data_IF_167379442121
#
_entry.id   IF_167379442121
#
_cell.length_a   1.000
_cell.length_b   1.000
_cell.length_c   1.000
_cell.angle_alpha   90.00
_cell.angle_beta   90.00
_cell.angle_gamma   90.00
#
_symmetry.space_group_name_H-M   'P 1'
#
loop_
_entity.id
_entity.type
_entity.pdbx_description
1 polymer ?
#
# COMPACT_ATOMS: atom_id res chain seq x y z
N UNK A 1 10.65 -21.66 -2.62
CA UNK A 1 10.29 -20.29 -2.21
C UNK A 1 11.56 -19.45 -2.98
N UNK A 2 10.61 -18.84 -4.38
CA UNK A 2 11.66 -17.67 -5.03
C UNK A 2 11.90 -16.93 -4.24
N UNK A 3 13.30 -16.25 -3.84
CA UNK A 3 13.96 -15.49 -3.51
C UNK A 3 14.20 -14.43 -4.21
N UNK A 4 13.08 -14.17 -4.85
CA UNK A 4 12.43 -12.18 -5.68
C UNK A 4 13.55 -11.43 -5.02
N UNK A 5 14.31 -11.34 -4.33
CA UNK A 5 14.95 -10.13 -3.73
C UNK A 5 13.69 -8.46 -3.26
N UNK A 6 12.91 -9.10 -3.36
CA UNK A 6 11.97 -8.08 -3.28
C UNK A 6 12.09 -7.05 -1.74
N UNK A 7 11.21 -5.98 -2.12
CA UNK A 7 11.41 -4.43 -1.23
C UNK A 7 12.61 -4.16 -0.99
N UNK A 8 13.41 -4.28 -2.13
CA UNK A 8 14.95 -3.20 -2.04
C UNK A 8 14.82 -2.04 -2.22
N UNK A 9 16.12 -1.69 -0.98
CA UNK A 9 16.56 -0.13 -1.15
C UNK A 9 17.17 0.04 -2.19
N UNK A 10 17.05 1.19 -3.33
CA UNK A 10 17.99 1.34 -4.27
C UNK A 10 19.38 1.75 -3.93
N UNK A 11 19.84 2.29 -2.44
CA UNK A 11 20.94 2.42 -1.75
C UNK A 11 20.98 1.81 -0.71
N UNK A 12 21.77 0.44 -0.75
CA UNK A 12 22.40 -0.35 0.60
C UNK A 12 22.47 0.54 1.60
N UNK A 13 21.90 0.47 2.60
CA UNK A 13 22.19 1.10 3.94
C UNK A 13 23.07 -0.46 5.21
N UNK A 14 23.28 -0.13 6.53
CA UNK A 14 24.09 -1.14 7.12
C UNK A 14 22.90 -2.37 7.32
N UNK A 15 24.17 -3.51 5.98
CA UNK A 15 23.51 -5.02 6.40
C UNK A 15 22.66 -5.58 7.70
N UNK A 16 23.64 -5.42 8.94
CA UNK A 16 23.13 -5.66 10.20
C UNK A 16 21.57 -5.25 10.63
N UNK A 17 21.18 -3.94 10.32
CA UNK A 17 19.97 -3.67 10.42
C UNK A 17 18.69 -4.66 9.85
N UNK A 18 19.27 -5.15 8.75
CA UNK A 18 18.40 -6.00 8.10
C UNK A 18 16.95 -5.44 7.45
N UNK A 19 17.81 -3.75 6.77
CA UNK A 19 16.43 -3.08 5.94
C UNK A 19 16.52 -3.19 4.11
N UNK A 20 17.98 -3.87 4.22
CA UNK A 20 18.19 -3.55 2.79
C UNK A 20 17.37 -3.91 1.36
N UNK A 21 16.23 -5.16 1.93
CA UNK A 21 15.82 -6.01 1.10
C UNK A 21 14.25 -6.72 2.02
N UNK A 22 13.34 -7.36 1.86
CA UNK A 22 12.11 -8.20 2.38
C UNK A 22 13.02 -9.46 2.79
N UNK A 23 12.65 -9.84 4.37
CA UNK A 23 13.22 -10.97 4.91
C UNK A 23 12.67 -12.00 4.17
N UNK A 24 13.09 -13.11 4.33
CA UNK A 24 13.34 -14.47 3.75
C UNK A 24 11.82 -15.05 4.22
N UNK A 25 11.14 -14.67 5.60
CA UNK A 25 9.70 -14.73 5.80
C UNK A 25 8.79 -14.15 4.71
N UNK A 26 8.76 -13.06 4.08
CA UNK A 26 8.08 -12.45 3.26
C UNK A 26 7.99 -12.96 1.66
N UNK A 27 9.06 -13.99 1.47
CA UNK A 27 9.05 -14.21 0.00
C UNK A 27 7.77 -14.93 -0.15
N UNK A 28 7.68 -14.87 -1.52
CA UNK A 28 6.62 -15.56 -2.17
C UNK A 28 6.24 -16.83 -2.32
N UNK A 29 5.40 -17.64 -2.19
CA UNK A 29 5.06 -18.97 -2.19
C UNK A 29 5.31 -19.56 -3.60
N UNK A 30 5.80 -20.52 -3.87
CA UNK A 30 5.80 -21.36 -5.06
C UNK A 30 4.23 -21.88 -4.89
N UNK A 31 3.35 -21.09 -5.80
CA UNK A 31 1.89 -21.54 -5.83
C UNK A 31 2.17 -22.65 -7.23
N UNK A 32 1.91 -23.28 -7.90
CA UNK A 32 1.72 -23.01 -9.08
C UNK A 32 0.71 -22.79 -9.98
N UNK A 33 0.39 -22.06 -10.89
CA UNK A 33 -0.49 -21.12 -11.48
C UNK A 33 -1.85 -21.33 -11.80
N UNK A 34 -2.37 -23.00 -11.76
CA UNK A 34 -4.09 -23.37 -11.27
C UNK A 34 -4.32 -23.71 -9.94
N UNK A 35 -3.40 -23.49 -9.34
CA UNK A 35 -3.65 -23.56 -8.05
C UNK A 35 -4.10 -21.70 -7.33
N UNK A 36 -3.70 -20.76 -8.46
CA UNK A 36 -4.40 -19.74 -8.10
C UNK A 36 -5.95 -19.42 -8.39
N UNK A 37 -6.71 -19.24 -7.51
CA UNK A 37 -8.15 -19.32 -7.61
C UNK A 37 -8.59 -18.17 -8.19
N UNK A 38 -9.55 -18.51 -8.86
CA UNK A 38 -10.78 -17.15 -9.58
C UNK A 38 -12.01 -17.18 -8.69
N UNK A 39 -12.56 -17.84 -8.30
CA UNK A 39 -13.96 -17.86 -7.69
C UNK A 39 -14.17 -17.36 -6.73
N UNK A 40 -12.84 -16.85 -5.86
CA UNK A 40 -13.26 -16.01 -4.72
C UNK A 40 -12.83 -14.38 -5.39
N UNK A 41 -12.75 -14.13 -6.32
CA UNK A 41 -12.43 -13.21 -6.65
C UNK A 41 -14.25 -11.97 -7.20
N UNK A 42 -14.57 -10.91 -6.86
CA UNK A 42 -15.73 -10.51 -7.28
C UNK A 42 -15.19 -9.03 -7.94
N UNK A 43 -15.59 -8.58 -9.08
CA UNK A 43 -15.65 -7.73 -9.64
C UNK A 43 -16.57 -6.62 -10.21
N UNK A 44 -16.82 -5.56 -9.62
CA UNK A 44 -17.76 -4.79 -9.84
C UNK A 44 -17.41 -2.97 -10.97
N UNK A 45 -17.81 -3.02 -11.72
CA UNK A 45 -17.41 -1.87 -12.51
C UNK A 45 -18.86 -0.36 -12.34
N UNK A 46 -18.22 0.30 -12.41
CA UNK A 46 -18.97 1.44 -12.55
C UNK A 46 -19.46 2.15 -13.75
N UNK A 47 -20.73 2.70 -14.11
CA UNK A 47 -20.77 3.57 -14.97
C UNK A 47 -19.55 4.50 -15.66
N UNK A 48 -19.20 4.37 -16.74
CA UNK A 48 -18.24 5.26 -17.85
C UNK A 48 -16.50 4.77 -17.28
N UNK A 49 -16.67 3.68 -16.65
CA UNK A 49 -15.18 2.85 -17.05
C UNK A 49 -15.66 1.38 -18.06
N UNK A 50 -14.63 1.90 -19.01
CA UNK A 50 -14.51 0.04 -20.12
C UNK A 50 -13.49 -0.58 -19.66
N UNK A 51 -13.37 -1.89 -20.44
CA UNK A 51 -12.72 -3.03 -20.17
C UNK A 51 -11.27 -2.91 -21.58
N UNK A 52 -10.67 -2.37 -21.50
CA UNK A 52 -9.54 -2.63 -22.51
C UNK A 52 -9.11 -3.92 -22.86
N UNK A 53 -9.08 -4.06 -23.81
CA UNK A 53 -8.91 -5.89 -24.62
C UNK A 53 -7.21 -6.08 -23.93
N UNK A 54 -6.36 -4.95 -23.68
CA UNK A 54 -4.87 -5.56 -23.77
C UNK A 54 -4.29 -4.72 -22.55
N UNK A 55 -3.70 -5.56 -21.05
CA UNK A 55 -2.90 -4.29 -20.63
C UNK A 55 -2.06 -3.80 -20.81
N UNK A 56 -0.78 -3.11 -20.07
CA UNK A 56 0.29 -2.48 -20.71
C UNK A 56 1.33 -3.28 -20.94
N UNK A 57 1.70 -2.83 -22.36
CA UNK A 57 2.55 -3.34 -23.28
C UNK A 57 4.19 -3.39 -22.19
N UNK A 58 3.78 -1.89 -21.98
CA UNK A 58 5.63 -1.36 -20.84
C UNK A 58 5.12 -0.59 -20.37
N UNK A 59 5.51 -0.66 -18.67
CA UNK A 59 5.04 -0.30 -17.42
C UNK A 59 6.29 -0.01 -16.59
N UNK A 60 6.55 1.32 -15.37
CA UNK A 60 7.50 0.96 -14.79
C UNK A 60 7.22 0.12 -13.95
N UNK A 61 8.33 -0.85 -13.11
CA UNK A 61 8.46 -1.29 -12.13
C UNK A 61 7.65 -1.20 -10.47
N UNK A 62 6.58 -1.61 -10.15
CA UNK A 62 6.47 -2.16 -8.71
C UNK A 62 7.40 -1.73 -7.59
N UNK A 63 6.72 -1.02 -6.44
CA UNK A 63 7.78 -1.15 -5.03
C UNK A 63 8.20 -2.35 -4.85
N UNK A 64 8.02 -3.16 -5.05
CA UNK A 64 8.18 -4.53 -4.97
C UNK A 64 9.29 -4.89 -5.72
N UNK A 65 10.03 -4.02 -7.17
CA UNK A 65 10.51 -4.91 -7.85
C UNK A 65 10.34 -5.57 -9.47
N UNK A 66 11.33 -5.63 -10.23
CA UNK A 66 10.94 -5.67 -11.66
C UNK A 66 10.53 -7.75 -11.70
N UNK A 67 11.11 -8.46 -10.89
CA UNK A 67 11.40 -9.88 -10.58
C UNK A 67 9.84 -9.94 -10.15
N UNK A 68 9.67 -9.82 -9.02
CA UNK A 68 8.25 -9.72 -8.28
C UNK A 68 7.00 -9.43 -9.07
N UNK A 69 6.75 -8.45 -9.63
CA UNK A 69 6.13 -7.76 -10.93
C UNK A 69 5.73 -8.83 -12.26
N UNK A 70 6.98 -9.81 -12.42
CA UNK A 70 6.90 -10.30 -13.80
C UNK A 70 6.40 -12.02 -13.25
N UNK A 71 7.23 -12.05 -12.10
CA UNK A 71 6.23 -13.41 -11.31
C UNK A 71 4.42 -13.22 -11.23
N UNK A 72 4.22 -11.77 -11.09
CA UNK A 72 2.90 -11.68 -10.63
C UNK A 72 2.06 -11.48 -12.24
N UNK A 73 2.86 -11.07 -13.00
CA UNK A 73 2.49 -11.17 -14.65
C UNK A 73 2.06 -12.05 -15.05
N UNK A 74 3.11 -13.28 -15.04
CA UNK A 74 3.05 -14.93 -15.61
C UNK A 74 2.06 -15.59 -15.03
N UNK A 75 1.63 -15.28 -13.99
CA UNK A 75 0.83 -16.29 -12.82
C UNK A 75 -0.22 -15.86 -12.31
N UNK A 76 -0.79 -14.78 -12.84
CA UNK A 76 -2.21 -13.71 -12.65
C UNK A 76 -3.26 -14.87 -13.43
N UNK A 77 -4.48 -15.46 -12.75
CA UNK A 77 -5.53 -16.28 -12.94
C UNK A 77 -6.37 -15.00 -13.65
N UNK A 78 -6.53 -14.00 -12.86
CA UNK A 78 -7.40 -13.15 -13.27
C UNK A 78 -6.52 -11.25 -13.34
N UNK A 79 -7.42 -11.24 -14.29
CA UNK A 79 -6.73 -9.44 -15.24
C UNK A 79 -7.52 -8.96 -15.66
N UNK A 80 -7.75 -7.75 -15.37
CA UNK A 80 -8.67 -6.94 -15.91
C UNK A 80 -7.43 -5.17 -16.35
N UNK A 81 -8.10 -5.00 -17.23
CA UNK A 81 -7.49 -3.78 -17.77
C UNK A 81 -8.53 -2.43 -18.41
N UNK A 82 -8.86 -1.20 -16.96
CA UNK A 82 -9.45 -1.03 -17.37
C UNK A 82 -9.37 0.69 -17.92
N UNK A 83 -10.16 0.83 -18.51
CA UNK A 83 -9.80 2.54 -18.96
C UNK A 83 -11.01 3.32 -18.89
N UNK A 84 -10.88 4.97 -18.31
CA UNK A 84 -11.73 6.00 -18.30
C UNK A 84 -11.33 6.84 -19.64
N UNK A 85 -12.35 7.39 -20.29
CA UNK A 85 -12.32 8.13 -21.57
C UNK A 85 -11.88 9.65 -20.90
N UNK A 86 -11.37 10.47 -21.91
CA UNK A 86 -10.94 11.67 -21.69
C UNK A 86 -12.58 12.39 -21.15
N UNK A 87 -11.71 13.41 -19.85
CA UNK A 87 -12.95 14.17 -19.10
C UNK A 87 -13.92 13.74 -18.54
N UNK A 88 -13.59 12.63 -18.33
CA UNK A 88 -15.20 11.29 -17.50
C UNK A 88 -14.66 11.58 -16.25
N UNK A 89 -15.90 11.94 -15.05
CA UNK A 89 -15.79 11.98 -14.15
C UNK A 89 -16.27 10.73 -13.76
N UNK A 90 -16.30 9.60 -12.84
CA UNK A 90 -16.62 8.52 -12.50
C UNK A 90 -17.19 8.83 -10.94
N UNK A 91 -18.31 8.54 -11.03
CA UNK A 91 -19.01 8.58 -9.62
C UNK A 91 -18.80 7.58 -8.36
N UNK A 92 -18.81 6.25 -9.02
CA UNK A 92 -19.17 5.32 -7.84
C UNK A 92 -17.77 4.69 -7.87
N UNK A 93 -17.17 4.07 -6.73
CA UNK A 93 -15.86 3.22 -6.85
C UNK A 93 -15.76 2.11 -7.92
N UNK A 94 -14.81 1.60 -8.89
CA UNK A 94 -14.78 0.41 -9.42
C UNK A 94 -14.53 -0.72 -8.32
N UNK A 95 -15.37 -1.78 -7.75
CA UNK A 95 -14.85 -2.65 -6.66
C UNK A 95 -14.24 -4.10 -6.88
N UNK A 96 -12.79 -4.35 -6.30
CA UNK A 96 -12.62 -5.69 -6.74
C UNK A 96 -12.70 -6.06 -4.91
N UNK A 97 -13.04 -6.96 -5.21
CA UNK A 97 -13.03 -7.92 -3.88
C UNK A 97 -12.63 -9.47 -3.74
N UNK A 98 -11.40 -9.46 -2.50
CA UNK A 98 -11.09 -10.93 -2.73
C UNK A 98 -11.16 -11.55 -1.48
N UNK A 99 -11.97 -13.10 -1.46
CA UNK A 99 -12.29 -13.78 0.09
C UNK A 99 -11.68 -15.16 0.06
N UNK A 100 -10.73 -14.91 1.02
CA UNK A 100 -9.84 -16.00 1.36
C UNK A 100 -10.53 -17.23 2.25
N UNK A 101 -10.92 -18.02 1.68
CA UNK A 101 -11.58 -18.87 2.78
C UNK A 101 -10.64 -20.73 2.64
N UNK A 102 -11.08 -21.84 3.45
CA UNK A 102 -10.90 -23.05 3.35
C UNK A 102 -10.51 -23.75 1.83
N UNK A 103 -12.05 -23.97 1.27
CA UNK A 103 -11.71 -23.71 -0.09
C UNK A 103 -11.36 -23.21 -1.55
N UNK A 104 -10.94 -22.15 -1.13
CA UNK A 104 -10.23 -20.59 -2.56
C UNK A 104 -9.28 -20.12 -1.00
N UNK A 105 -7.97 -21.00 -0.74
CA UNK A 105 -7.13 -20.08 0.18
C UNK A 105 -5.78 -19.28 -0.37
N UNK A 106 -5.71 -19.01 -2.30
CA UNK A 106 -5.12 -18.52 -2.62
C UNK A 106 -5.93 -17.48 -3.93
N UNK A 107 -5.26 -16.52 -4.39
CA UNK A 107 -5.69 -15.02 -5.38
C UNK A 107 -4.59 -14.70 -5.89
N UNK A 108 -4.46 -14.42 -7.06
CA UNK A 108 -3.70 -13.88 -7.78
C UNK A 108 -4.20 -12.98 -8.47
N UNK A 109 -4.07 -11.52 -8.37
CA UNK A 109 -5.01 -10.28 -9.43
C UNK A 109 -3.92 -9.73 -10.11
N UNK A 110 -4.21 -9.34 -11.47
CA UNK A 110 -3.58 -7.79 -11.93
C UNK A 110 -4.41 -7.12 -12.46
N UNK A 111 -4.57 -5.70 -12.19
CA UNK A 111 -5.04 -4.58 -12.47
C UNK A 111 -4.57 -3.97 -12.84
N UNK A 112 -4.70 -3.20 -14.42
CA UNK A 112 -4.09 -2.51 -14.86
C UNK A 112 -5.59 -0.82 -15.37
N UNK A 113 -5.17 0.27 -15.00
CA UNK A 113 -5.92 1.04 -14.90
C UNK A 113 -5.63 2.50 -15.84
N UNK A 114 -5.82 2.46 -16.82
CA UNK A 114 -5.92 4.06 -17.55
C UNK A 114 -6.94 4.96 -17.41
N UNK A 115 -6.76 5.40 -16.93
CA UNK A 115 -7.23 7.41 -16.89
C UNK A 115 -6.82 7.89 -17.76
N UNK A 116 -7.07 8.20 -19.26
CA UNK A 116 -6.99 9.40 -19.49
C UNK A 116 -7.05 10.72 -19.50
N UNK A 117 -6.54 11.80 -19.96
CA UNK A 117 -6.84 12.92 -19.74
C UNK A 117 -7.99 13.84 -19.50
N UNK A 118 -7.76 14.38 -18.13
CA UNK A 118 -9.02 14.87 -17.61
C UNK A 118 -10.20 13.99 -16.94
N UNK A 119 -9.32 12.83 -16.53
CA UNK A 119 -10.43 11.81 -16.47
C UNK A 119 -10.56 11.78 -14.68
N UNK A 120 -11.21 11.15 -14.18
CA UNK A 120 -11.18 10.65 -12.82
C UNK A 120 -11.81 9.22 -12.26
N UNK A 121 -11.60 8.31 -11.28
CA UNK A 121 -12.14 7.24 -10.87
C UNK A 121 -11.45 6.91 -9.50
N UNK A 122 -12.32 6.18 -8.79
CA UNK A 122 -11.97 5.65 -7.71
C UNK A 122 -11.96 4.32 -7.63
N UNK A 123 -10.67 3.70 -6.90
CA UNK A 123 -11.01 2.12 -7.35
C UNK A 123 -10.73 1.65 -6.23
N UNK A 124 -11.17 0.87 -5.53
CA UNK A 124 -11.19 0.34 -3.90
C UNK A 124 -10.82 -1.43 -4.36
N UNK A 125 -10.05 -1.77 -3.72
CA UNK A 125 -9.83 -3.41 -3.73
C UNK A 125 -9.44 -3.42 -1.86
N UNK A 126 -10.42 -4.80 -1.79
CA UNK A 126 -10.53 -5.65 -0.65
C UNK A 126 -10.14 -6.73 -0.46
N UNK A 127 -9.28 -6.90 0.18
CA UNK A 127 -9.01 -8.61 0.58
C UNK A 127 -9.18 -8.97 2.23
N UNK A 128 -10.14 -9.97 2.15
CA UNK A 128 -10.71 -10.43 3.44
C UNK A 128 -10.73 -11.87 3.50
N UNK A 129 -10.91 -12.35 5.21
CA UNK A 129 -10.90 -13.92 5.13
C UNK A 129 -9.70 -14.62 5.81
N UNK A 130 -9.77 -15.81 6.17
CA UNK A 130 -8.84 -16.74 6.67
C UNK A 130 -8.76 -18.25 5.92
N UNK A 131 -7.35 -18.50 6.02
CA UNK A 131 -6.99 -19.92 5.21
C UNK A 131 -5.77 -20.40 5.40
N UNK A 132 -5.74 -21.51 6.27
CA UNK A 132 -4.29 -22.31 6.37
C UNK A 132 -3.65 -21.85 5.34
N UNK A 133 -2.34 -21.27 5.67
CA UNK A 133 -1.03 -20.81 4.54
C UNK A 133 -1.60 -20.15 3.50
N UNK A 134 -2.66 -19.23 3.56
CA UNK A 134 -3.70 -18.68 2.56
C UNK A 134 -2.70 -17.56 2.08
N UNK A 135 -2.89 -17.38 0.34
CA UNK A 135 -2.04 -15.91 -0.34
C UNK A 135 -2.98 -15.31 -1.14
N UNK A 136 -2.99 -14.21 -0.66
CA UNK A 136 -3.48 -13.06 -1.62
C UNK A 136 -2.11 -12.42 -2.00
N UNK A 137 -2.43 -12.14 -3.39
CA UNK A 137 -1.20 -11.67 -4.10
C UNK A 137 -1.65 -10.71 -5.25
N UNK A 138 -1.27 -9.33 -5.28
CA UNK A 138 -1.50 -8.77 -6.77
C UNK A 138 -0.78 -7.76 -7.00
N UNK A 139 -0.83 -7.26 -8.19
CA UNK A 139 -0.15 -6.40 -9.14
C UNK A 139 -1.34 -5.12 -9.48
N UNK A 140 -0.79 -4.27 -8.96
CA UNK A 140 -1.84 -2.91 -9.49
C UNK A 140 -0.97 -1.61 -10.14
N UNK A 141 -1.77 -1.58 -11.54
CA UNK A 141 -0.94 -0.60 -12.02
C UNK A 141 -1.37 0.32 -12.43
N UNK A 142 -1.23 1.75 -12.68
CA UNK A 142 -2.09 2.69 -12.72
C UNK A 142 -1.48 3.78 -13.44
N UNK A 143 -2.00 4.15 -14.82
CA UNK A 143 -1.44 4.98 -15.96
C UNK A 143 -2.41 6.42 -15.61
N UNK A 144 -1.95 7.35 -15.06
CA UNK A 144 -2.76 8.70 -14.81
C UNK A 144 -2.19 9.96 -15.97
N UNK A 145 -3.36 10.04 -16.65
CA UNK A 145 -3.41 11.29 -18.10
C UNK A 145 -3.13 12.52 -17.41
N UNK A 146 -2.99 13.39 -18.46
CA UNK A 146 -2.84 14.74 -18.13
C UNK A 146 -3.84 15.44 -17.15
N UNK A 147 -4.03 15.75 -15.93
CA UNK A 147 -4.95 16.76 -15.50
C UNK A 147 -5.89 15.23 -14.66
N UNK A 148 -5.34 14.04 -15.18
CA UNK A 148 -6.09 12.65 -14.21
C UNK A 148 -6.36 12.88 -13.05
N UNK A 149 -7.16 12.12 -12.38
CA UNK A 149 -7.10 12.06 -10.87
C UNK A 149 -7.58 10.90 -10.48
N UNK A 150 -6.66 9.88 -10.04
CA UNK A 150 -7.09 8.24 -9.88
C UNK A 150 -6.92 8.15 -7.96
N UNK A 151 -7.93 7.95 -7.44
CA UNK A 151 -7.80 7.63 -5.99
C UNK A 151 -8.09 5.76 -6.05
N UNK A 152 -6.64 5.41 -5.34
CA UNK A 152 -6.52 3.83 -5.20
C UNK A 152 -6.88 3.31 -3.34
N UNK A 153 -7.99 2.99 -3.36
CA UNK A 153 -7.83 2.47 -1.93
C UNK A 153 -7.89 1.08 -1.91
N UNK A 154 -7.51 0.35 -0.92
CA UNK A 154 -6.56 -0.81 -0.31
C UNK A 154 -7.00 -1.33 0.56
N UNK A 155 -7.68 -2.41 1.15
CA UNK A 155 -7.91 -2.23 2.78
C UNK A 155 -7.53 -4.15 2.52
N UNK A 156 -6.89 -4.24 3.61
CA UNK A 156 -6.28 -5.68 3.77
C UNK A 156 -7.27 -5.95 5.25
N UNK A 157 -8.10 -7.33 5.57
CA UNK A 157 -8.54 -7.47 6.50
C UNK A 157 -8.66 -9.04 6.48
N UNK A 158 -7.37 -9.75 6.61
CA UNK A 158 -6.88 -11.13 6.46
C UNK A 158 -6.81 -10.97 7.99
N UNK A 159 -7.07 -12.68 8.32
CA UNK A 159 -7.32 -13.35 9.66
C UNK A 159 -5.55 -13.94 10.04
N UNK A 160 -5.55 -14.43 11.03
CA UNK A 160 -3.74 -14.86 11.32
C UNK A 160 -3.35 -15.57 10.56
N UNK A 161 -3.96 -16.26 9.83
CA UNK A 161 -2.67 -17.67 9.19
C UNK A 161 -3.02 -17.25 7.48
N UNK A 162 -3.48 -16.55 7.07
CA UNK A 162 -3.43 -15.35 5.50
C UNK A 162 -2.41 -14.93 5.44
N UNK A 163 -1.81 -14.86 3.87
CA UNK A 163 -0.59 -13.96 4.29
C UNK A 163 -0.76 -13.19 2.63
N UNK A 164 -0.23 -11.80 2.65
CA UNK A 164 -0.67 -10.68 1.67
C UNK A 164 0.83 -9.89 0.69
N UNK A 165 0.75 -10.01 -0.48
CA UNK A 165 1.96 -9.59 -1.27
C UNK A 165 0.67 -8.92 -2.23
N UNK A 166 1.33 -7.21 -2.31
CA UNK A 166 0.65 -5.97 -2.50
C UNK A 166 1.52 -5.20 -3.62
N UNK A 167 1.96 -5.37 -4.78
CA UNK A 167 2.25 -4.75 -5.73
C UNK A 167 1.73 -3.06 -6.19
N UNK A 168 2.61 -2.50 -6.31
CA UNK A 168 1.74 -0.86 -6.85
C UNK A 168 2.55 -0.16 -7.97
N UNK A 169 2.41 -0.22 -8.91
CA UNK A 169 3.44 0.59 -9.78
C UNK A 169 2.37 2.06 -10.91
N UNK A 170 2.51 3.02 -10.41
CA UNK A 170 2.36 4.20 -10.51
C UNK A 170 3.13 5.25 -12.03
N UNK A 171 2.48 5.70 -12.88
CA UNK A 171 2.97 6.67 -13.98
C UNK A 171 1.52 7.98 -14.25
N UNK A 172 2.63 9.04 -13.48
CA UNK A 172 1.87 10.22 -13.76
C UNK A 172 2.22 11.36 -14.88
N UNK A 173 1.37 11.31 -15.56
CA UNK A 173 1.54 12.24 -16.58
C UNK A 173 1.40 13.95 -16.00
N UNK A 174 1.23 14.62 -16.83
CA UNK A 174 1.59 16.19 -16.02
C UNK A 174 0.07 16.97 -15.22
N UNK A 175 0.10 17.43 -14.11
CA UNK A 175 -1.01 18.01 -13.58
C UNK A 175 -1.26 16.56 -12.95
N UNK A 176 -1.31 15.01 -13.37
CA UNK A 176 -2.02 14.03 -12.89
C UNK A 176 -1.85 14.14 -11.44
N UNK A 177 -3.33 13.43 -10.45
CA UNK A 177 -2.76 13.32 -8.85
C UNK A 177 -3.38 11.86 -9.26
N UNK A 178 -2.40 11.18 -8.02
CA UNK A 178 -2.98 9.77 -7.61
C UNK A 178 -2.82 9.67 -5.65
N UNK A 179 -3.79 9.53 -5.60
CA UNK A 179 -4.22 9.23 -3.97
C UNK A 179 -3.88 7.88 -3.91
N UNK A 180 -3.39 7.48 -2.74
CA UNK A 180 -3.37 6.17 -2.90
C UNK A 180 -3.62 5.60 -0.63
N UNK A 181 -4.57 4.91 -0.76
CA UNK A 181 -4.88 4.73 0.82
C UNK A 181 -4.67 3.04 0.79
N UNK A 182 -3.99 2.97 1.85
CA UNK A 182 -3.55 1.57 2.43
C UNK A 182 -3.69 1.39 3.66
N UNK A 183 -4.68 0.32 3.81
CA UNK A 183 -5.04 -0.44 5.30
C UNK A 183 -4.87 -1.62 5.07
N UNK A 184 -3.76 -2.06 6.05
CA UNK A 184 -3.02 -3.39 6.89
C UNK A 184 -3.26 -3.84 7.69
N UNK A 185 -4.40 -4.76 7.88
CA UNK A 185 -4.93 -5.38 9.51
C UNK A 185 -5.25 -6.51 9.36
N UNK A 186 -4.58 -7.24 10.28
CA UNK A 186 -4.02 -8.69 10.47
C UNK A 186 -3.23 -9.27 9.77
N UNK A 187 -3.47 -10.34 9.38
CA UNK A 187 -2.29 -11.52 8.42
C UNK A 187 -1.18 -11.90 8.97
N UNK A 188 -1.01 -12.89 8.56
CA UNK A 188 0.29 -13.59 8.71
C UNK A 188 1.62 -12.93 8.35
N UNK A 189 1.20 -12.33 7.30
CA UNK A 189 2.03 -11.79 6.74
C UNK A 189 1.80 -10.58 5.75
N UNK A 190 2.13 -9.61 6.32
CA UNK A 190 1.72 -7.80 4.80
C UNK A 190 3.26 -7.86 3.86
N UNK A 191 3.34 -7.54 2.74
CA UNK A 191 4.39 -7.63 1.88
C UNK A 191 3.54 -6.58 0.90
N UNK A 192 3.86 -5.05 1.07
CA UNK A 192 3.74 -4.36 0.47
C UNK A 192 4.54 -3.12 -0.17
N UNK A 193 4.46 -3.06 -2.00
CA UNK A 193 5.27 -2.23 -2.45
C UNK A 193 4.98 -1.35 -3.34
N UNK A 194 4.57 -0.04 -2.82
CA UNK A 194 4.29 0.88 -3.91
C UNK A 194 5.70 2.12 -5.10
N UNK A 195 5.59 2.11 -6.02
CA UNK A 195 6.57 2.96 -6.66
C UNK A 195 5.39 4.06 -7.25
N UNK A 196 5.60 5.23 -7.71
CA UNK A 196 5.11 6.33 -7.94
C UNK A 196 6.09 7.31 -8.85
N UNK A 197 5.93 6.94 -10.19
CA UNK A 197 7.53 8.14 -11.37
C UNK A 197 6.34 9.16 -11.68
N UNK A 198 6.66 10.02 -10.40
CA UNK A 198 6.32 11.39 -11.07
C UNK A 198 7.35 12.05 -12.46
N UNK A 199 6.36 11.54 -13.61
CA UNK A 199 7.41 11.82 -14.78
C UNK A 199 7.26 13.05 -15.65
N UNK A 200 5.96 13.66 -15.11
CA UNK A 200 5.63 14.89 -15.64
C UNK A 200 5.21 16.27 -14.85
N UNK A 201 5.51 17.48 -15.16
CA UNK A 201 5.92 18.79 -14.29
C UNK A 201 4.14 18.79 -13.71
N UNK A 202 4.44 19.18 -12.49
CA UNK A 202 3.28 18.71 -11.56
C UNK A 202 1.90 17.87 -11.29
N UNK A 203 2.74 16.93 -11.39
CA UNK A 203 2.64 15.54 -11.16
C UNK A 203 2.43 15.35 -9.58
N UNK A 204 1.20 14.59 -8.80
CA UNK A 204 1.46 14.78 -7.25
C UNK A 204 1.04 13.05 -6.90
N UNK A 205 1.32 13.02 -5.92
CA UNK A 205 1.11 11.64 -5.56
C UNK A 205 1.06 11.53 -3.89
N UNK A 206 -0.18 10.93 -3.38
CA UNK A 206 -0.27 11.19 -1.96
C UNK A 206 -0.19 9.59 -1.59
N UNK A 207 -0.15 9.18 -0.81
CA UNK A 207 0.19 8.12 0.60
C UNK A 207 -0.16 8.18 1.93
N UNK A 208 -1.52 7.39 1.90
CA UNK A 208 -2.14 7.43 3.20
C UNK A 208 -1.94 6.02 3.72
N UNK A 209 -1.01 5.68 4.59
CA UNK A 209 -1.04 4.18 5.31
C UNK A 209 -1.14 3.88 6.31
N UNK A 210 -1.94 3.09 6.94
CA UNK A 210 -2.13 2.50 8.15
C UNK A 210 -1.93 1.24 8.13
N UNK A 211 -1.17 0.61 9.32
CA UNK A 211 -1.34 -0.46 9.44
C UNK A 211 -1.45 -1.29 10.91
N UNK A 212 -1.80 -2.58 11.34
CA UNK A 212 -1.65 -3.05 12.60
C UNK A 212 -1.38 -4.65 12.84
N UNK A 213 0.11 -4.38 13.38
CA UNK A 213 0.54 -5.83 13.47
C UNK A 213 0.52 -6.82 14.73
N UNK A 214 0.03 -7.78 14.84
CA UNK A 214 -0.42 -8.13 15.89
C UNK A 214 0.44 -9.61 15.71
N UNK A 215 0.42 -10.67 17.08
CA UNK A 215 1.12 -12.14 17.58
C UNK A 215 2.45 -12.28 16.44
N UNK A 216 2.85 -12.95 16.09
CA UNK A 216 4.24 -12.54 14.94
C UNK A 216 4.21 -12.80 13.80
N UNK A 217 3.14 -11.45 13.48
CA UNK A 217 2.91 -10.92 12.04
C UNK A 217 4.25 -10.56 11.74
N UNK A 218 4.23 -10.32 10.27
CA UNK A 218 5.37 -9.93 9.76
C UNK A 218 4.84 -9.05 8.55
N UNK A 219 5.67 -7.34 9.26
CA UNK A 219 4.71 -6.59 7.81
C UNK A 219 5.91 -6.15 7.53
N UNK A 220 6.54 -6.06 5.47
CA UNK A 220 7.50 -5.31 4.75
C UNK A 220 6.75 -4.44 4.05
N UNK A 221 7.26 -3.18 4.23
CA UNK A 221 6.90 -2.56 3.75
C UNK A 221 7.98 -1.39 2.71
N UNK A 222 7.62 -1.26 1.71
CA UNK A 222 8.28 -0.18 0.41
C UNK A 222 7.94 0.60 -0.22
N UNK A 223 8.19 1.88 -0.51
CA UNK A 223 7.41 3.11 -0.47
C UNK A 223 8.16 3.79 -1.05
N UNK A 224 7.78 4.23 -2.93
CA UNK A 224 9.25 4.59 -3.45
C UNK A 224 7.94 5.85 -4.55
N UNK A 225 8.78 7.44 -4.03
CA UNK A 225 8.56 8.38 -5.55
C UNK A 225 9.55 8.59 -6.12
N UNK A 226 10.01 8.75 -7.38
CA UNK A 226 10.51 9.08 -8.13
C UNK A 226 10.26 10.60 -9.11
N UNK A 227 10.97 11.61 -8.55
CA UNK A 227 10.73 12.54 -9.25
C UNK A 227 11.97 12.98 -10.54
N UNK A 228 10.90 13.45 -11.67
CA UNK A 228 11.80 13.43 -12.97
C UNK A 228 11.47 14.85 -13.44
N UNK A 229 10.80 15.06 -13.21
CA UNK A 229 10.10 16.40 -13.81
C UNK A 229 10.06 17.33 -12.72
N UNK A 230 9.69 18.64 -13.32
CA UNK A 230 9.85 19.86 -12.45
C UNK A 230 8.32 20.64 -11.49
N UNK A 231 8.40 20.38 -9.98
CA UNK A 231 7.36 21.10 -9.72
C UNK A 231 6.04 20.14 -9.32
N UNK A 232 6.55 18.92 -9.05
CA UNK A 232 6.27 17.47 -8.50
C UNK A 232 6.24 17.42 -6.86
N UNK A 233 4.69 16.83 -6.79
CA UNK A 233 4.76 16.80 -5.18
C UNK A 233 4.45 15.54 -4.79
N UNK A 234 4.90 15.19 -3.95
CA UNK A 234 4.95 13.85 -2.82
C UNK A 234 4.55 14.29 -1.48
N UNK A 235 3.70 13.90 -0.91
CA UNK A 235 3.11 13.51 0.65
C UNK A 235 3.05 11.72 0.95
N UNK A 236 3.50 11.26 1.50
CA UNK A 236 3.00 10.24 2.33
C UNK A 236 3.49 9.95 3.79
N UNK A 237 2.85 9.54 4.61
CA UNK A 237 2.27 9.60 5.41
C UNK A 237 1.45 8.32 5.65
N UNK A 238 2.70 7.38 7.02
CA UNK A 238 2.25 5.89 7.53
C UNK A 238 2.01 6.12 8.59
N UNK A 239 0.92 5.84 9.61
CA UNK A 239 0.87 5.36 10.83
C UNK A 239 0.55 3.88 11.48
N UNK A 240 0.91 3.73 12.58
CA UNK A 240 0.74 2.04 12.81
C UNK A 240 1.01 1.48 13.77
N UNK A 241 0.47 0.44 14.24
CA UNK A 241 0.43 0.19 16.07
C UNK A 241 0.94 -1.84 15.71
N UNK A 242 2.16 -1.58 17.13
CA UNK A 242 2.04 -3.01 16.57
C UNK A 242 2.34 -3.59 18.35
N UNK A 243 1.91 -4.74 18.00
CA UNK A 243 1.73 -5.35 19.81
C UNK A 243 2.46 -6.77 19.44
N UNK A 244 2.50 -7.91 20.55
CA UNK A 244 2.57 -8.79 20.68
C UNK A 244 4.39 -9.15 20.44
N UNK A 245 4.53 -10.07 19.18
CA UNK A 245 6.34 -9.93 18.90
C UNK A 245 6.01 -9.69 17.18
N UNK A 246 5.18 -8.81 16.61
CA UNK A 246 4.94 -7.85 15.51
C UNK A 246 6.54 -7.77 15.00
N UNK A 247 6.79 -7.83 13.96
CA UNK A 247 8.32 -7.73 13.11
C UNK A 247 7.76 -6.78 11.82
N UNK A 248 7.80 -5.57 11.97
CA UNK A 248 7.70 -4.49 10.79
C UNK A 248 9.03 -4.05 10.57
N UNK A 249 9.21 -3.90 8.94
CA UNK A 249 9.97 -2.95 8.18
C UNK A 249 9.11 -2.13 7.70
N UNK A 250 9.25 -1.09 7.04
CA UNK A 250 9.13 0.42 6.38
C UNK A 250 10.25 0.55 5.70
N UNK A 251 10.33 1.09 3.93
CA UNK A 251 11.25 1.66 3.70
C UNK A 251 10.44 2.86 2.67
N UNK A 252 10.72 3.92 3.63
CA UNK A 252 10.61 5.00 2.26
C UNK A 252 11.22 5.92 1.58
N UNK A 253 11.05 6.25 0.50
CA UNK A 253 12.28 6.40 -0.41
C UNK A 253 11.70 7.62 -1.20
N UNK A 254 12.40 8.75 -1.10
CA UNK A 254 12.15 10.23 -2.37
C UNK A 254 13.53 9.88 -3.18
N UNK A 255 13.29 10.17 -4.57
CA UNK A 255 14.12 9.98 -5.57
C UNK A 255 14.08 11.44 -6.09
N UNK A 256 14.64 12.14 -6.00
CA UNK A 256 14.68 13.38 -6.66
C UNK A 256 15.53 13.47 -7.79
N UNK A 257 15.43 12.94 -8.72
CA UNK A 257 16.24 12.79 -9.97
C UNK A 257 16.82 14.23 -10.97
N UNK A 258 17.82 14.30 -11.71
CA UNK A 258 18.18 15.48 -12.58
C UNK A 258 16.97 15.87 -13.38
N UNK A 259 16.57 17.30 -13.54
CA UNK A 259 15.15 17.73 -13.72
C UNK A 259 14.21 18.08 -12.71
N UNK A 260 14.49 17.16 -11.87
CA UNK A 260 12.95 17.47 -10.87
C UNK A 260 13.27 18.72 -10.03
N UNK A 261 13.38 19.66 -10.18
CA UNK A 261 13.70 21.23 -9.97
C UNK A 261 12.07 21.85 -9.78
N UNK A 262 12.30 22.29 -8.06
CA UNK A 262 11.01 22.35 -7.16
C UNK A 262 10.50 21.12 -7.13
N UNK A 263 10.96 19.80 -7.04
CA UNK A 263 10.32 18.93 -6.48
C UNK A 263 10.12 18.73 -5.05
N UNK A 264 8.71 18.73 -4.49
CA UNK A 264 8.61 18.89 -2.95
C UNK A 264 8.48 17.12 -2.99
N UNK A 265 9.21 16.43 -1.59
CA UNK A 265 8.51 15.29 -1.37
C UNK A 265 8.71 15.22 0.49
N UNK A 266 7.79 14.67 0.96
CA UNK A 266 7.77 14.83 2.45
C UNK A 266 7.14 13.04 2.69
N UNK A 267 7.90 12.41 3.37
CA UNK A 267 7.78 11.11 3.95
C UNK A 267 7.67 11.24 5.81
N UNK A 268 6.61 11.00 6.37
CA UNK A 268 6.02 10.60 7.66
C UNK A 268 5.39 9.52 7.97
N UNK A 269 6.39 8.66 9.44
CA UNK A 269 5.76 7.77 9.73
C UNK A 269 5.54 7.78 11.43
N UNK A 270 4.41 7.29 11.89
CA UNK A 270 3.98 7.37 13.67
C UNK A 270 3.84 5.83 13.66
N UNK A 271 4.53 5.50 14.83
CA UNK A 271 4.12 4.37 14.87
C UNK A 271 4.12 4.40 16.78
N UNK A 272 2.98 3.60 17.34
CA UNK A 272 2.42 2.75 18.34
C UNK A 272 3.41 1.91 18.80
N UNK A 273 4.05 1.45 19.73
CA UNK A 273 4.25 0.18 20.61
C UNK A 273 3.69 -0.37 22.07
N UNK A 274 2.74 -1.45 21.61
CA UNK A 274 2.08 -1.94 22.46
C UNK A 274 2.37 -2.89 23.75
N UNK A 275 3.60 -3.26 22.78
CA UNK A 275 4.03 -4.49 23.31
C UNK A 275 5.82 -4.25 22.92
N UNK A 276 6.48 -4.44 24.29
CA UNK A 276 7.98 -4.28 24.54
C UNK A 276 9.05 -5.04 23.48
N UNK A 277 8.04 -6.32 23.28
CA UNK A 277 8.45 -7.72 22.39
C UNK A 277 8.26 -6.92 20.59
N UNK A 278 7.57 -6.47 20.32
CA UNK A 278 7.23 -5.99 19.13
C UNK A 278 8.81 -5.31 18.26
N UNK A 279 9.25 -5.37 17.26
CA UNK A 279 10.10 -4.87 16.69
C UNK A 279 9.86 -3.98 15.48
N UNK A 280 10.34 -2.71 15.31
CA UNK A 280 9.89 -1.26 14.65
C UNK A 280 11.20 -1.15 14.07
N UNK A 281 11.47 -1.15 12.29
CA UNK A 281 12.87 -0.80 11.99
C UNK A 281 12.15 0.05 10.71
N UNK A 282 12.93 1.18 10.15
CA UNK A 282 12.40 2.24 9.81
C UNK A 282 13.66 2.56 8.59
N UNK A 283 13.68 2.61 7.40
CA UNK A 283 14.86 2.76 6.93
C UNK A 283 14.28 3.73 5.79
N UNK A 284 14.03 5.29 6.34
CA UNK A 284 14.02 6.67 5.31
C UNK A 284 15.14 7.10 4.58
N UNK A 285 14.94 6.88 3.46
CA UNK A 285 15.66 7.57 2.49
C UNK A 285 15.70 8.87 1.20
N UNK A 286 16.11 9.76 1.49
CA UNK A 286 16.18 10.70 0.54
C UNK A 286 17.51 10.92 -0.70
N UNK A 287 16.77 10.50 -1.71
CA UNK A 287 18.49 10.80 -3.02
C UNK A 287 18.24 12.15 -4.14
N UNK A 288 19.01 12.59 -3.77
CA UNK A 288 18.76 14.28 -4.00
C UNK A 288 19.80 14.29 -5.27
N UNK A 289 19.68 14.20 -6.35
CA UNK A 289 20.44 14.04 -8.02
C UNK A 289 19.98 15.70 -8.75
N UNK A 290 18.86 16.87 -7.87
CA UNK A 290 19.04 17.70 -8.02
C UNK A 290 18.78 18.71 -7.22
N UNK A 291 19.16 20.31 -7.52
CA UNK A 291 20.12 21.31 -6.44
C UNK A 291 18.96 22.15 -5.88
N UNK A 292 17.36 22.06 -6.22
CA UNK A 292 16.74 23.15 -6.59
C UNK A 292 15.50 22.26 -6.30
N UNK A 293 15.20 21.40 -4.68
CA UNK A 293 14.14 20.54 -4.06
C UNK A 293 13.80 20.63 -2.68
N UNK A 294 13.16 20.45 -2.26
CA UNK A 294 12.92 20.18 -1.11
C UNK A 294 12.31 18.89 -0.67
N UNK A 295 13.10 18.09 0.48
CA UNK A 295 12.54 16.60 0.53
C UNK A 295 13.18 16.43 2.33
N UNK A 296 11.49 16.25 3.10
CA UNK A 296 11.67 16.02 4.28
C UNK A 296 11.16 14.58 4.67
N UNK A 297 11.71 13.71 5.64
CA UNK A 297 11.61 12.43 6.49
C UNK A 297 11.37 12.64 7.85
N UNK A 298 9.94 12.42 8.65
CA UNK A 298 9.82 12.37 10.05
C UNK A 298 9.62 11.46 10.55
N UNK A 299 10.16 10.70 11.80
CA UNK A 299 9.40 9.47 12.00
C UNK A 299 9.51 9.90 13.68
N UNK A 300 8.27 9.49 13.94
CA UNK A 300 8.09 9.37 15.55
C UNK A 300 7.47 8.07 15.95
N UNK A 301 8.13 7.25 17.03
CA UNK A 301 8.44 5.81 17.40
C UNK A 301 8.35 5.94 19.23
N UNK A 302 6.49 5.69 19.66
CA UNK A 302 6.13 6.02 21.00
C UNK A 302 6.05 4.26 21.33
N UNK A 303 5.88 4.02 22.86
CA UNK A 303 5.29 3.25 23.86
C UNK A 303 4.05 3.98 23.80
N UNK A 304 3.26 2.90 24.09
CA UNK A 304 2.14 3.16 25.00
C UNK A 304 2.38 4.19 26.18
N UNK A 305 1.72 5.38 26.53
CA UNK A 305 2.12 6.19 27.58
C UNK A 305 1.29 6.05 28.75
N UNK A 306 2.01 5.40 29.47
CA UNK A 306 0.97 4.82 30.69
C UNK A 306 0.35 6.51 31.52
N UNK A 307 0.99 7.69 31.68
CA UNK A 307 -0.15 8.15 32.27
C UNK A 307 -0.98 9.14 31.53
N UNK A 308 -1.41 8.98 30.02
CA UNK A 308 -2.65 8.78 29.19
C UNK A 308 -3.21 7.61 29.20
N UNK A 309 -2.63 6.64 29.47
CA UNK A 309 -3.97 5.24 29.91
C UNK A 309 -4.22 5.41 31.11
N UNK A 310 -3.79 6.11 32.37
CA UNK A 310 -3.74 6.14 32.98
C UNK A 310 -5.15 7.27 33.01
N UNK A 311 -4.84 8.37 32.97
CA UNK A 311 -6.18 9.12 32.44
C UNK A 311 -7.54 8.90 32.17
N UNK A 312 -7.03 8.17 30.95
CA UNK A 312 -8.23 7.47 29.99
C UNK A 312 -9.17 6.61 31.13
N UNK A 313 -8.64 5.82 32.01
CA UNK A 313 -8.37 4.51 32.88
C UNK A 313 -9.76 5.53 33.66
N UNK A 314 -9.05 6.78 34.29
CA UNK A 314 -10.01 7.69 35.59
C UNK A 314 -11.19 8.33 35.11
N UNK A 315 -11.40 8.41 33.83
CA UNK A 315 -12.68 8.78 33.18
C UNK A 315 -13.71 7.63 32.57
N UNK A 316 -13.15 6.70 33.03
CA UNK A 316 -14.14 5.44 32.95
C UNK A 316 -14.31 4.18 31.97
N UNK A 317 -12.94 4.30 31.39
CA UNK A 317 -12.55 3.64 30.05
C UNK A 317 -11.96 1.97 30.52
N UNK A 318 -12.54 1.05 30.10
CA UNK A 318 -11.28 -0.22 30.19
C UNK A 318 -9.85 0.28 29.96
N UNK A 319 -8.78 -0.29 30.26
CA UNK A 319 -7.91 -0.44 29.71
C UNK A 319 -7.70 -0.61 27.86
N UNK A 320 -8.66 -1.82 27.17
CA UNK A 320 -9.07 -2.34 25.82
C UNK A 320 -9.71 -1.30 25.50
N UNK A 321 -10.61 -0.84 25.82
CA UNK A 321 -11.31 0.50 25.23
C UNK A 321 -9.99 2.04 25.26
N UNK A 322 -9.32 1.96 26.38
CA UNK A 322 -8.31 3.07 26.38
C UNK A 322 -7.13 2.70 25.24
N UNK A 323 -6.97 1.63 24.96
CA UNK A 323 -6.04 1.01 23.68
C UNK A 323 -7.04 1.22 22.44
N UNK A 324 -7.89 0.67 21.92
CA UNK A 324 -8.62 1.13 21.18
C UNK A 324 -9.08 2.43 20.36
N UNK A 325 -9.34 3.47 21.69
CA UNK A 325 -9.48 4.86 21.07
C UNK A 325 -8.24 5.55 20.84
N UNK A 326 -6.97 4.95 20.80
CA UNK A 326 -5.57 5.42 20.73
C UNK A 326 -5.17 4.88 19.03
N UNK A 327 -5.78 3.65 19.34
CA UNK A 327 -5.74 3.07 17.72
C UNK A 327 -6.49 3.97 16.91
N UNK A 328 -7.67 4.00 16.85
CA UNK A 328 -8.67 4.67 16.32
C UNK A 328 -8.37 6.06 16.03
N UNK A 329 -8.04 6.72 17.21
CA UNK A 329 -7.28 8.21 16.76
C UNK A 329 -6.24 8.53 15.78
N UNK A 330 -5.36 7.34 15.23
CA UNK A 330 -4.12 7.19 14.36
C UNK A 330 -4.89 6.92 13.07
N UNK A 331 -5.62 6.42 12.92
CA UNK A 331 -6.37 5.57 11.57
C UNK A 331 -7.38 6.13 11.30
N UNK A 332 -8.17 7.10 12.30
CA UNK A 332 -9.36 7.59 11.14
C UNK A 332 -8.75 8.62 10.63
N UNK A 333 -7.82 9.39 10.33
CA UNK A 333 -7.79 9.94 8.78
C UNK A 333 -7.65 9.60 7.30
N UNK A 334 -7.20 8.16 7.73
CA UNK A 334 -7.02 7.04 6.34
C UNK A 334 -8.45 6.46 6.45
N UNK A 335 -9.10 5.98 7.15
CA UNK A 335 -10.26 5.52 6.83
C UNK A 335 -11.39 6.06 6.65
N UNK A 336 -11.19 7.61 7.27
CA UNK A 336 -12.16 8.64 6.51
C UNK A 336 -11.98 8.74 4.92
N UNK A 337 -10.84 8.52 4.22
CA UNK A 337 -10.48 9.05 3.24
C UNK A 337 -11.40 7.63 2.06
N UNK A 338 -11.58 6.26 3.15
CA UNK A 338 -12.33 5.31 2.33
C UNK A 338 -14.00 6.12 1.95
N UNK A 339 -13.98 5.66 0.30
CA UNK A 339 -15.73 6.04 -0.27
C UNK A 339 -16.87 5.49 0.53
N UNK A 340 -16.51 3.82 0.68
CA UNK A 340 -17.92 3.30 1.16
C UNK A 340 -17.95 3.13 2.40
N UNK A 341 -19.39 3.75 3.57
CA UNK A 341 -19.48 4.00 4.67
C UNK A 341 -18.96 3.09 5.25
N UNK A 342 -19.90 1.66 4.67
CA UNK A 342 -19.91 0.10 5.23
C UNK A 342 -18.55 -0.34 5.76
N UNK A 343 -18.09 -0.45 4.47
CA UNK A 343 -15.95 -0.48 4.52
C UNK A 343 -15.32 -0.10 5.69
N UNK A 344 -15.92 1.20 5.68
CA UNK A 344 -15.46 2.63 7.20
C UNK A 344 -15.51 1.50 8.44
N UNK A 345 -16.93 1.04 8.68
CA UNK A 345 -17.66 0.60 9.65
C UNK A 345 -16.74 -0.71 9.92
N UNK A 346 -16.34 -1.52 8.96
CA UNK A 346 -15.66 -3.27 8.95
C UNK A 346 -14.23 -3.05 9.17
N UNK A 347 -13.67 -1.82 8.70
CA UNK A 347 -12.05 -1.45 9.35
C UNK A 347 -11.81 -1.04 10.85
N UNK A 348 -13.42 -0.04 10.81
CA UNK A 348 -12.83 0.38 12.33
C UNK A 348 -13.71 -0.81 13.48
N UNK A 349 -13.98 -2.05 12.73
CA UNK A 349 -14.38 -3.09 13.87
C UNK A 349 -13.04 -4.05 13.91
N UNK A 350 -12.25 -4.11 12.63
CA UNK A 350 -11.60 -4.70 12.88
C UNK A 350 -9.88 -4.24 13.36
N UNK A 351 -9.98 -3.08 13.50
CA UNK A 351 -8.94 -2.21 14.54
C UNK A 351 -9.17 -2.22 15.78
#
# INVERSE_FOLDING_TARGET
MNDLNMNRLPVPTWNQCGVNSAPKAAALPEIPGDDWGEANIAFTLPAGVGEAEKDFTAFSESGMGEAVDTYLLENATVRHALTVAEDTKVEAPALFEVTLDAAHPNALSVLSVDAKAGSSLTVVQVVRGDAENGAAASLTRIRAGENAHVKLVQVQLLGSHARRWNAVAIEEAKSAKVEQVRIELGGALSACGAKAQLAASKSEYDLDAVYFGSGDAVLDHNDVSVHTAKDTLCEMHTAGVLTGHADKILRGTIDFRRGAKRGVGHESEDVLLFSPAARNRTAPLILCGEEEVEGQHAASIGRLDEAKLYYLRSRGLSEEQARRLMVDARFAPAIEKIPLAALQDEVREAA
#
